data_IF_326761413830
#
_entry.id   IF_326761413830
#
_cell.length_a   1.000
_cell.length_b   1.000
_cell.length_c   1.000
_cell.angle_alpha   90.00
_cell.angle_beta   90.00
_cell.angle_gamma   90.00
#
_symmetry.space_group_name_H-M   'P 1'
#
loop_
_entity.id
_entity.type
_entity.pdbx_description
1 polymer ?
#
# COMPACT_ATOMS: atom_id res chain seq x y z
N UNK A 1 3.53 -27.84 -3.39
CA UNK A 1 3.60 -27.73 -4.71
C UNK A 1 5.43 -28.14 -4.33
N UNK A 2 5.96 -29.31 -5.25
CA UNK A 2 7.12 -29.41 -5.66
C UNK A 2 7.52 -29.76 -6.91
N UNK A 3 8.66 -28.25 -6.75
CA UNK A 3 9.05 -28.00 -8.12
C UNK A 3 10.65 -27.85 -8.30
N UNK A 4 11.49 -27.71 -9.05
CA UNK A 4 12.90 -27.21 -9.41
C UNK A 4 13.07 -26.24 -10.66
N UNK A 5 13.59 -25.55 -9.89
CA UNK A 5 14.11 -24.03 -10.81
C UNK A 5 15.26 -24.28 -11.31
N UNK A 6 15.51 -24.55 -12.42
CA UNK A 6 16.62 -25.16 -13.39
C UNK A 6 17.31 -23.41 -13.66
N UNK A 7 18.85 -23.07 -13.07
CA UNK A 7 19.94 -22.20 -14.37
C UNK A 7 18.65 -20.69 -13.50
N UNK A 8 18.13 -20.41 -12.68
CA UNK A 8 17.49 -19.33 -12.75
C UNK A 8 18.53 -18.19 -11.96
N UNK A 9 18.37 -17.04 -12.49
CA UNK A 9 19.59 -15.54 -11.77
C UNK A 9 18.61 -14.99 -10.96
N UNK A 10 19.26 -15.32 -9.65
CA UNK A 10 18.20 -14.90 -8.31
C UNK A 10 19.01 -12.98 -8.22
N UNK A 11 17.76 -12.33 -7.99
CA UNK A 11 17.73 -10.83 -7.58
C UNK A 11 17.13 -10.89 -6.16
N UNK A 12 18.03 -10.65 -4.96
CA UNK A 12 17.78 -10.13 -3.92
C UNK A 12 19.02 -9.93 -3.58
N UNK A 13 19.36 -8.54 -3.06
CA UNK A 13 20.31 -7.86 -2.48
C UNK A 13 20.38 -8.13 -1.19
N UNK A 14 19.92 -8.94 -0.70
CA UNK A 14 19.84 -9.68 0.93
C UNK A 14 20.09 -10.96 1.04
N UNK A 15 20.29 -11.24 -0.28
CA UNK A 15 20.51 -13.04 -0.39
C UNK A 15 21.95 -12.93 -0.90
N UNK A 16 22.85 -14.15 -0.45
CA UNK A 16 24.21 -15.00 -0.54
C UNK A 16 24.17 -15.25 -2.14
N UNK A 17 23.37 -15.30 -2.98
CA UNK A 17 22.89 -15.98 -4.42
C UNK A 17 22.80 -14.80 -5.07
N UNK A 18 22.69 -13.58 -4.64
CA UNK A 18 22.26 -12.50 -5.77
C UNK A 18 23.40 -12.02 -6.52
N UNK A 19 22.67 -12.15 -8.17
CA UNK A 19 23.14 -12.04 -9.37
C UNK A 19 24.10 -13.10 -9.88
N UNK A 20 23.74 -14.30 -9.03
CA UNK A 20 24.09 -15.47 -9.59
C UNK A 20 23.04 -17.02 -9.76
N UNK A 21 23.64 -17.20 -11.11
CA UNK A 21 22.33 -18.25 -12.05
C UNK A 21 22.75 -19.71 -10.94
N UNK A 22 21.72 -20.18 -10.51
CA UNK A 22 21.81 -21.47 -9.38
C UNK A 22 20.42 -22.55 -9.96
N UNK A 23 20.14 -23.38 -9.55
CA UNK A 23 18.93 -24.04 -9.39
C UNK A 23 18.86 -23.92 -7.96
N UNK A 24 17.09 -23.90 -8.07
CA UNK A 24 16.26 -23.83 -6.42
C UNK A 24 15.07 -24.99 -6.45
N UNK A 25 15.56 -25.55 -5.72
CA UNK A 25 14.71 -26.77 -5.43
C UNK A 25 13.59 -26.23 -4.66
N UNK A 26 12.29 -26.56 -4.45
CA UNK A 26 11.24 -25.94 -4.08
C UNK A 26 10.40 -27.35 -3.12
N UNK A 27 10.09 -27.76 -2.14
CA UNK A 27 9.79 -28.85 -1.57
C UNK A 27 8.77 -28.33 -0.94
N UNK A 28 7.10 -28.96 -0.91
CA UNK A 28 6.19 -28.66 -0.09
C UNK A 28 5.42 -26.95 0.11
N UNK A 29 6.16 -26.22 -0.85
CA UNK A 29 5.84 -24.56 -0.98
C UNK A 29 6.89 -24.28 0.09
N UNK A 30 8.29 -24.88 0.24
CA UNK A 30 9.25 -24.02 1.22
C UNK A 30 10.63 -24.29 0.20
N UNK A 31 11.19 -23.69 0.25
CA UNK A 31 12.67 -23.77 -0.32
C UNK A 31 13.36 -23.91 0.13
N UNK A 32 13.95 -25.44 -0.36
CA UNK A 32 14.69 -26.64 0.77
C UNK A 32 15.96 -26.10 0.31
N UNK A 33 16.20 -25.89 -0.74
CA UNK A 33 17.48 -26.12 -1.36
C UNK A 33 17.90 -24.96 -2.52
N UNK A 34 19.27 -23.67 -2.55
CA UNK A 34 19.02 -23.35 -3.51
C UNK A 34 21.01 -23.70 -3.74
N UNK A 35 21.13 -24.16 -4.86
CA UNK A 35 23.29 -24.55 -5.29
C UNK A 35 23.34 -23.97 -6.84
N UNK A 36 24.41 -23.85 -7.30
CA UNK A 36 24.55 -24.34 -8.74
C UNK A 36 24.47 -25.27 -9.52
N UNK A 37 24.34 -26.41 -8.88
CA UNK A 37 23.50 -27.67 -9.44
C UNK A 37 23.24 -28.15 -8.64
N UNK A 38 21.71 -28.46 -8.74
CA UNK A 38 20.76 -29.52 -8.32
C UNK A 38 20.45 -30.42 -8.58
N UNK A 39 20.81 -31.71 -8.24
CA UNK A 39 20.18 -33.43 -9.15
C UNK A 39 18.75 -33.45 -8.72
N UNK A 40 18.28 -34.00 -9.84
CA UNK A 40 16.51 -34.60 -9.93
C UNK A 40 15.82 -35.69 -9.31
N UNK A 41 16.20 -36.41 -8.93
CA UNK A 41 16.32 -38.16 -8.46
C UNK A 41 14.89 -38.23 -7.87
N UNK A 42 14.14 -37.42 -7.68
CA UNK A 42 12.98 -37.68 -7.45
C UNK A 42 11.60 -37.24 -8.76
N UNK A 43 12.38 -37.00 -9.53
CA UNK A 43 12.11 -36.27 -10.74
C UNK A 43 10.65 -35.62 -11.02
N UNK A 44 10.71 -34.02 -9.61
CA UNK A 44 9.64 -33.61 -9.71
C UNK A 44 10.00 -32.50 -10.94
N UNK A 45 9.19 -31.88 -11.24
CA UNK A 45 8.55 -30.75 -12.39
C UNK A 45 9.45 -29.53 -12.85
N UNK A 46 10.21 -30.01 -13.50
CA UNK A 46 11.54 -28.42 -14.15
C UNK A 46 11.40 -27.67 -14.35
N UNK A 47 11.60 -26.11 -14.07
CA UNK A 47 10.54 -25.08 -14.69
C UNK A 47 12.20 -24.41 -15.31
N UNK A 48 12.35 -25.01 -16.42
CA UNK A 48 13.78 -24.01 -17.35
C UNK A 48 13.14 -23.08 -18.11
N UNK A 49 13.34 -21.73 -18.45
CA UNK A 49 12.72 -20.86 -19.22
C UNK A 49 14.21 -20.18 -19.46
N UNK A 50 14.71 -19.64 -20.28
CA UNK A 50 15.77 -18.87 -20.85
C UNK A 50 15.22 -17.15 -20.44
N UNK A 51 16.78 -16.70 -20.16
CA UNK A 51 16.49 -15.91 -18.91
C UNK A 51 15.35 -15.60 -17.53
N UNK A 52 15.71 -16.85 -17.36
CA UNK A 52 14.63 -16.67 -16.02
C UNK A 52 15.27 -16.37 -14.73
N UNK A 53 14.67 -15.01 -14.37
CA UNK A 53 15.00 -14.42 -13.28
C UNK A 53 13.87 -14.57 -12.19
N UNK A 54 14.63 -14.81 -10.36
CA UNK A 54 13.63 -15.08 -9.25
C UNK A 54 14.29 -13.62 -8.56
N UNK A 55 12.83 -12.78 -7.84
CA UNK A 55 13.37 -12.21 -6.72
C UNK A 55 12.18 -12.96 -5.28
N UNK A 56 12.70 -12.34 -4.43
CA UNK A 56 11.31 -12.69 -3.65
C UNK A 56 10.01 -11.87 -3.80
N UNK A 57 9.11 -12.28 -3.50
CA UNK A 57 7.71 -11.79 -3.21
C UNK A 57 7.60 -10.73 -3.19
N UNK A 58 6.92 -9.91 -4.16
CA UNK A 58 6.63 -8.23 -3.96
C UNK A 58 5.24 -8.36 -2.96
N UNK A 59 5.32 -6.88 -2.29
CA UNK A 59 4.07 -6.43 -1.47
C UNK A 59 3.75 -5.31 -1.54
N UNK A 60 2.68 -5.12 -2.26
CA UNK A 60 1.68 -4.06 -2.54
C UNK A 60 1.29 -3.42 -1.58
N UNK A 61 1.65 -2.24 -0.81
CA UNK A 61 1.05 -1.75 0.17
C UNK A 61 -0.33 -0.94 0.54
N UNK A 62 -1.08 -1.00 -0.68
CA UNK A 62 -2.44 -0.24 -1.01
C UNK A 62 -2.91 -1.05 -2.66
N UNK A 63 -3.71 -1.02 -2.14
CA UNK A 63 -4.77 -2.06 -3.28
C UNK A 63 -6.19 -1.87 -2.94
N UNK A 64 -6.63 -1.44 -4.06
CA UNK A 64 -8.38 -1.53 -3.74
C UNK A 64 -9.04 -2.25 -4.96
N UNK A 65 -9.70 -3.27 -3.96
CA UNK A 65 -10.79 -4.36 -4.74
C UNK A 65 -12.09 -3.67 -4.46
N UNK A 66 -13.18 -3.77 -5.27
CA UNK A 66 -14.36 -3.62 -4.95
C UNK A 66 -15.67 -4.34 -4.22
N UNK A 67 -14.79 -5.44 -4.15
CA UNK A 67 -15.75 -6.20 -3.27
C UNK A 67 -15.24 -6.35 -1.93
N UNK A 68 -16.51 -6.56 -1.40
CA UNK A 68 -17.94 -6.65 -1.60
C UNK A 68 -18.49 -5.03 -2.20
N UNK A 69 -19.74 -5.17 -2.82
CA UNK A 69 -20.53 -4.34 -3.06
C UNK A 69 -20.37 -2.95 -4.38
N UNK A 70 -18.93 -3.27 -4.89
CA UNK A 70 -18.50 -3.03 -6.08
C UNK A 70 -17.84 -3.46 -6.93
N UNK A 71 -18.15 -4.92 -7.18
CA UNK A 71 -17.76 -6.08 -7.38
C UNK A 71 -17.35 -5.93 -9.02
N UNK A 72 -18.25 -4.99 -9.53
CA UNK A 72 -18.40 -4.62 -11.31
C UNK A 72 -16.89 -4.12 -11.40
N UNK A 73 -16.25 -2.92 -10.76
CA UNK A 73 -14.96 -2.58 -10.12
C UNK A 73 -13.62 -3.63 -10.50
N UNK A 74 -14.09 -4.53 -9.23
CA UNK A 74 -12.80 -5.42 -9.17
C UNK A 74 -13.64 -6.51 -8.21
N UNK A 75 -12.89 -7.92 -8.47
CA UNK A 75 -13.65 -9.15 -7.42
C UNK A 75 -12.23 -9.33 -6.76
N UNK A 76 -12.75 -10.29 -5.61
CA UNK A 76 -11.10 -10.59 -4.56
C UNK A 76 -10.66 -11.54 -5.79
N UNK A 77 -11.27 -12.56 -6.13
CA UNK A 77 -10.74 -13.60 -6.97
C UNK A 77 -9.99 -12.83 -8.10
N UNK A 78 -10.88 -12.11 -9.02
CA UNK A 78 -9.64 -11.67 -10.13
C UNK A 78 -8.78 -10.97 -9.71
N UNK A 79 -8.91 -10.29 -8.29
CA UNK A 79 -7.30 -9.07 -8.39
C UNK A 79 -6.36 -9.54 -7.78
N UNK A 80 -6.80 -11.15 -6.88
CA UNK A 80 -5.42 -11.73 -6.24
C UNK A 80 -4.62 -12.64 -7.00
N UNK A 81 -5.44 -13.17 -8.86
CA UNK A 81 -4.83 -13.78 -9.96
C UNK A 81 -4.29 -12.69 -10.19
N UNK A 82 -4.70 -11.72 -10.36
CA UNK A 82 -3.91 -10.66 -11.30
C UNK A 82 -3.09 -9.79 -10.28
N UNK A 83 -2.42 -10.37 -9.07
CA UNK A 83 -1.59 -9.45 -8.44
C UNK A 83 -0.31 -11.08 -8.60
N UNK A 84 -0.65 -12.07 -8.08
CA UNK A 84 -0.20 -13.35 -8.52
C UNK A 84 0.36 -13.13 -10.17
N UNK A 85 0.24 -13.03 -10.66
CA UNK A 85 0.52 -13.06 -12.31
C UNK A 85 1.53 -11.63 -12.62
N UNK A 86 1.20 -10.71 -11.42
CA UNK A 86 2.03 -9.83 -11.39
C UNK A 86 3.35 -9.51 -10.98
N UNK A 87 3.76 -10.97 -10.05
CA UNK A 87 4.75 -11.11 -9.13
C UNK A 87 4.38 -10.64 -7.36
N UNK A 88 3.38 -10.06 -6.61
CA UNK A 88 3.16 -10.30 -5.60
C UNK A 88 2.62 -11.36 -4.76
N UNK A 89 3.39 -11.47 -3.96
CA UNK A 89 2.79 -12.64 -3.00
C UNK A 89 2.07 -12.17 -1.56
N UNK A 90 1.93 -10.75 -1.42
CA UNK A 90 1.08 -10.52 -0.56
C UNK A 90 0.32 -9.02 -0.69
N UNK A 91 -0.87 -8.32 -0.71
CA UNK A 91 -1.14 -7.12 -0.95
C UNK A 91 -2.25 -6.32 0.87
N UNK A 92 -1.60 -5.37 0.58
CA UNK A 92 -2.68 -4.75 1.52
C UNK A 92 -4.02 -4.33 1.17
N UNK A 93 -4.84 -4.59 1.37
CA UNK A 93 -6.18 -4.44 0.75
C UNK A 93 -7.22 -3.45 1.34
N UNK A 94 -7.10 -2.37 0.95
CA UNK A 94 -7.82 -0.86 1.67
C UNK A 94 -9.62 -1.07 1.94
N UNK A 95 -9.69 -0.33 2.94
CA UNK A 95 -11.16 -0.43 3.39
C UNK A 95 -12.29 -0.02 2.89
N UNK A 96 -12.20 0.78 1.21
CA UNK A 96 -12.89 1.53 0.81
C UNK A 96 -14.25 0.56 -0.19
N UNK A 97 -14.67 -0.23 0.29
CA UNK A 97 -15.57 -1.56 -0.21
C UNK A 97 -16.94 -0.91 0.44
N UNK A 98 -18.16 -1.60 0.15
CA UNK A 98 -19.38 -1.35 0.50
C UNK A 98 -20.32 -2.74 0.97
N UNK A 99 -20.18 -2.86 2.04
CA UNK A 99 -19.80 -1.91 3.57
C UNK A 99 -18.29 -1.57 3.69
N UNK A 100 -18.39 -0.85 4.30
CA UNK A 100 -16.89 -0.08 4.69
C UNK A 100 -16.29 -1.29 5.37
N UNK A 101 -14.99 -1.86 5.88
CA UNK A 101 -14.36 -2.17 6.32
C UNK A 101 -14.07 -2.23 7.95
N UNK A 102 -15.03 -1.69 8.71
CA UNK A 102 -14.89 -1.07 9.78
C UNK A 102 -15.12 -1.75 11.56
N UNK A 103 -15.03 -2.85 11.12
CA UNK A 103 -15.96 -4.32 11.90
C UNK A 103 -14.53 -5.69 11.90
N UNK A 104 -14.45 -6.34 13.04
CA UNK A 104 -13.81 -7.47 13.53
C UNK A 104 -14.42 -8.53 12.56
N UNK A 105 -15.87 -8.36 11.65
CA UNK A 105 -16.45 -9.31 11.04
C UNK A 105 -16.17 -9.18 9.60
N UNK A 106 -16.25 -7.57 9.61
CA UNK A 106 -15.20 -7.71 7.92
C UNK A 106 -14.10 -8.16 7.37
N UNK A 107 -13.18 -7.43 8.40
CA UNK A 107 -11.69 -8.41 8.76
C UNK A 107 -11.78 -10.02 8.43
N UNK A 108 -12.25 -10.03 9.07
CA UNK A 108 -12.70 -12.26 9.51
C UNK A 108 -13.26 -12.74 7.96
N UNK A 109 -14.28 -12.00 7.38
CA UNK A 109 -14.64 -12.13 6.10
C UNK A 109 -13.90 -12.03 4.97
N UNK A 110 -12.35 -11.11 5.28
CA UNK A 110 -12.06 -10.82 3.75
C UNK A 110 -10.73 -11.80 3.70
N UNK A 111 -10.38 -12.14 5.13
CA UNK A 111 -9.51 -13.08 5.28
C UNK A 111 -9.98 -14.82 4.54
N UNK A 112 -11.20 -15.27 5.28
CA UNK A 112 -11.56 -16.17 4.62
C UNK A 112 -12.08 -16.75 3.56
N UNK A 113 -12.30 -15.46 2.77
CA UNK A 113 -12.35 -15.06 1.27
C UNK A 113 -11.59 -15.63 0.64
N UNK A 114 -10.28 -15.12 1.00
CA UNK A 114 -8.70 -14.99 0.13
C UNK A 114 -7.83 -16.37 0.53
N UNK A 115 -8.45 -16.98 1.55
CA UNK A 115 -7.48 -18.03 2.25
C UNK A 115 -7.28 -19.39 1.32
N UNK A 116 -7.64 -19.07 0.14
CA UNK A 116 -7.59 -20.22 -0.93
C UNK A 116 -6.60 -19.66 -2.26
N UNK A 117 -6.05 -18.47 -2.18
CA UNK A 117 -5.74 -17.78 -2.94
C UNK A 117 -3.89 -17.87 -2.68
N UNK A 118 -3.16 -17.49 -4.56
CA UNK A 118 -1.95 -17.65 -3.94
C UNK A 118 -1.19 -16.63 -3.48
N UNK A 119 -2.05 -15.38 -3.07
CA UNK A 119 -1.81 -14.17 -2.56
C UNK A 119 -2.13 -13.64 -1.79
N UNK A 120 -1.40 -13.49 -0.45
CA UNK A 120 -1.58 -13.14 0.89
C UNK A 120 -2.47 -11.53 0.76
N UNK A 121 -3.70 -11.69 1.52
CA UNK A 121 -4.19 -10.74 2.03
C UNK A 121 -3.97 -9.78 3.06
N UNK A 122 -3.62 -8.94 3.32
CA UNK A 122 -3.26 -8.36 4.68
C UNK A 122 -4.54 -7.07 4.73
N UNK A 123 -5.49 -6.83 5.69
CA UNK A 123 -6.45 -6.72 5.51
C UNK A 123 -6.03 -5.02 6.02
N UNK A 124 -6.43 -4.03 5.67
CA UNK A 124 -6.91 -2.98 6.33
C UNK A 124 -8.04 -2.31 6.66
N UNK A 125 -7.81 -2.05 8.59
CA UNK A 125 -9.05 -1.74 8.52
C UNK A 125 -9.76 0.27 8.55
N UNK A 126 -10.90 0.54 8.57
CA UNK A 126 -11.41 1.29 8.39
C UNK A 126 -10.51 2.65 9.82
N UNK A 127 -10.26 3.46 9.79
CA UNK A 127 -9.56 4.73 10.64
C UNK A 127 -11.25 4.93 11.76
N UNK A 128 -12.14 5.09 11.11
CA UNK A 128 -13.36 5.48 11.91
C UNK A 128 -14.68 4.85 11.48
N UNK A 129 -15.55 4.81 12.18
CA UNK A 129 -16.84 4.07 11.43
C UNK A 129 -17.16 4.96 10.42
N UNK A 130 -17.47 3.96 9.33
CA UNK A 130 -17.75 3.63 7.96
C UNK A 130 -16.58 4.94 6.76
N UNK A 131 -15.52 5.32 7.65
CA UNK A 131 -14.77 6.23 7.12
C UNK A 131 -15.06 7.48 7.02
N UNK A 132 -15.92 7.88 7.67
CA UNK A 132 -16.95 9.22 8.20
C UNK A 132 -15.51 10.48 8.85
N UNK A 133 -14.74 10.49 9.28
CA UNK A 133 -13.73 11.30 9.78
C UNK A 133 -14.44 11.44 11.25
N UNK A 134 -15.69 11.05 12.23
CA UNK A 134 -16.13 11.70 13.15
C UNK A 134 -15.78 10.77 14.64
N UNK A 135 -15.48 9.63 14.01
CA UNK A 135 -15.28 8.77 15.69
C UNK A 135 -14.61 7.33 14.97
N UNK A 136 -13.92 6.99 16.26
CA UNK A 136 -12.53 5.61 15.83
C UNK A 136 -13.70 4.48 15.35
N UNK A 137 -13.20 3.53 15.04
CA UNK A 137 -14.07 2.05 14.80
C UNK A 137 -13.28 1.37 15.69
N UNK A 138 -13.78 -0.17 15.88
CA UNK A 138 -13.33 -0.92 16.83
C UNK A 138 -12.12 -1.26 16.55
N UNK A 139 -10.53 -0.29 16.78
CA UNK A 139 -9.41 -1.05 15.74
C UNK A 139 -8.81 -1.93 16.49
N UNK A 140 -8.75 -2.49 17.63
CA UNK A 140 -8.64 -3.00 18.69
C UNK A 140 -8.97 -4.39 17.89
N UNK A 141 -10.04 -4.46 17.84
CA UNK A 141 -11.08 -5.85 17.15
C UNK A 141 -11.17 -6.39 15.90
N UNK A 142 -10.39 -5.50 15.35
CA UNK A 142 -10.04 -5.63 13.83
C UNK A 142 -8.51 -5.83 13.96
N UNK A 143 -7.50 -5.13 14.49
CA UNK A 143 -6.50 -5.70 14.71
C UNK A 143 -6.53 -7.60 15.20
N UNK A 144 -7.15 -7.67 16.05
CA UNK A 144 -7.33 -9.27 16.76
C UNK A 144 -7.73 -10.30 15.35
N UNK A 145 -8.67 -9.56 14.58
CA UNK A 145 -8.90 -10.10 13.55
C UNK A 145 -8.16 -10.41 12.59
N UNK A 146 -7.18 -9.54 12.75
CA UNK A 146 -5.80 -9.68 11.60
C UNK A 146 -6.23 -8.70 10.66
N UNK A 147 -6.41 -7.12 11.49
CA UNK A 147 -6.03 -6.13 10.54
C UNK A 147 -4.83 -5.79 10.75
N UNK A 148 -3.94 -5.13 9.74
CA UNK A 148 -2.34 -5.10 9.60
C UNK A 148 -2.07 -3.46 9.84
N UNK A 149 -3.33 -2.85 9.54
CA UNK A 149 -3.16 -0.62 9.26
C UNK A 149 -4.44 -0.28 9.78
N UNK A 150 -4.58 1.10 9.97
CA UNK A 150 -6.10 1.78 10.32
C UNK A 150 -5.69 2.90 9.06
N UNK A 151 -6.86 3.09 8.30
CA UNK A 151 -7.01 3.84 7.34
C UNK A 151 -8.66 4.77 6.86
N UNK A 152 -8.76 5.81 6.87
CA UNK A 152 -9.84 6.32 5.68
C UNK A 152 -9.52 6.34 4.45
N UNK A 153 -9.51 5.54 3.52
CA UNK A 153 -8.60 5.52 2.20
C UNK A 153 -9.00 6.77 1.26
N UNK A 154 -8.24 7.52 0.85
CA UNK A 154 -8.17 9.11 0.57
C UNK A 154 -9.14 9.77 1.25
N UNK A 155 -9.05 9.59 2.26
CA UNK A 155 -9.85 11.00 3.48
C UNK A 155 -9.14 11.45 4.01
N UNK A 156 -8.44 12.40 3.99
CA UNK A 156 -8.21 12.85 5.46
C UNK A 156 -8.41 12.89 6.79
N UNK A 157 -7.67 12.61 7.21
CA UNK A 157 -8.09 13.23 8.98
C UNK A 157 -8.38 14.23 9.53
N UNK A 158 -9.10 15.08 8.82
CA UNK A 158 -9.16 16.29 9.50
C UNK A 158 -9.52 16.73 10.56
N UNK A 159 -9.97 16.52 11.49
CA UNK A 159 -9.56 16.31 13.15
C UNK A 159 -8.77 16.15 13.87
N UNK A 160 -7.46 16.92 14.50
CA UNK A 160 -6.55 16.64 14.86
C UNK A 160 -6.08 16.07 15.68
N UNK A 161 -7.20 16.18 16.85
CA UNK A 161 -7.44 15.51 18.12
C UNK A 161 -8.01 13.94 17.99
N UNK A 162 -8.52 13.78 16.84
CA UNK A 162 -8.70 12.24 16.21
C UNK A 162 -7.71 11.26 16.09
N UNK A 163 -6.73 12.21 15.65
CA UNK A 163 -5.16 11.55 14.93
C UNK A 163 -4.43 11.20 16.29
N UNK A 164 -4.70 12.09 17.23
CA UNK A 164 -3.84 12.07 18.64
C UNK A 164 -4.59 10.89 18.90
N UNK A 165 -5.94 11.13 19.78
CA UNK A 165 -6.77 9.69 20.07
C UNK A 165 -6.02 8.09 19.29
N UNK A 166 -6.11 8.37 17.93
CA UNK A 166 -6.18 7.39 17.33
C UNK A 166 -4.47 6.56 17.30
N UNK A 167 -3.90 7.59 17.28
CA UNK A 167 -1.88 7.27 17.54
C UNK A 167 -1.58 6.49 19.00
N UNK A 168 -2.46 7.59 19.98
CA UNK A 168 -2.36 7.31 21.84
C UNK A 168 -2.95 5.73 21.95
N UNK A 169 -3.89 5.25 21.20
CA UNK A 169 -4.76 4.13 21.09
C UNK A 169 -4.24 3.34 20.86
N UNK A 170 -3.61 2.91 19.33
CA UNK A 170 -2.97 2.31 18.88
C UNK A 170 -1.58 1.57 19.42
N UNK A 171 -0.83 2.30 20.50
CA UNK A 171 0.23 1.73 21.13
C UNK A 171 0.02 0.74 21.64
N UNK A 172 -0.82 1.03 22.05
CA UNK A 172 -1.30 -0.20 23.50
C UNK A 172 -1.59 -2.08 22.86
N UNK A 173 -1.55 -1.72 21.39
CA UNK A 173 -1.45 -3.21 20.30
C UNK A 173 -0.18 -3.04 19.19
N UNK A 174 0.68 -2.36 19.63
CA UNK A 174 1.43 -1.73 18.01
C UNK A 174 0.58 -1.60 16.58
N UNK A 175 -0.72 -0.88 16.94
CA UNK A 175 -1.08 -0.90 15.67
C UNK A 175 -0.26 0.27 14.72
N UNK A 176 -0.75 0.30 13.30
CA UNK A 176 -0.09 0.92 12.42
C UNK A 176 -1.36 2.34 12.16
N UNK A 177 -1.64 3.15 12.01
CA UNK A 177 -1.74 4.43 11.50
C UNK A 177 -1.46 5.39 10.22
N UNK A 178 -2.26 4.57 9.22
CA UNK A 178 -2.16 5.27 7.69
C UNK A 178 -3.32 7.14 8.43
N UNK A 179 -2.21 7.81 7.65
CA UNK A 179 -3.27 9.42 7.71
C UNK A 179 -2.62 9.76 6.00
N UNK A 180 -3.99 10.05 5.18
CA UNK A 180 -3.94 10.24 3.95
C UNK A 180 -3.85 12.12 3.92
N UNK A 181 -2.40 12.17 3.39
CA UNK A 181 -2.05 13.74 3.10
C UNK A 181 -2.42 14.60 2.60
N UNK A 182 -3.94 15.40 2.99
CA UNK A 182 -4.64 15.87 1.92
C UNK A 182 -5.27 17.20 2.80
N UNK A 183 -5.32 18.66 2.96
CA UNK A 183 -5.86 19.55 3.64
C UNK A 183 -7.03 19.70 2.83
N UNK A 184 -8.18 19.60 2.88
CA UNK A 184 -9.40 19.55 1.81
C UNK A 184 -9.94 20.59 2.00
N UNK A 185 -9.97 21.40 2.93
CA UNK A 185 -10.28 23.37 2.91
C UNK A 185 -8.96 23.90 1.72
N UNK A 186 -7.90 23.54 1.60
CA UNK A 186 -6.59 23.63 0.68
C UNK A 186 -7.02 23.57 -0.71
N UNK A 187 -7.18 22.06 -0.69
CA UNK A 187 -7.68 21.35 -2.19
C UNK A 187 -8.66 21.62 -2.86
N UNK A 188 -9.78 21.84 -2.15
CA UNK A 188 -11.13 22.19 -2.26
C UNK A 188 -11.62 21.07 -3.56
N UNK A 189 -12.00 21.82 -4.72
CA UNK A 189 -12.48 20.70 -5.90
C UNK A 189 -11.24 20.95 -6.98
N UNK A 190 -10.64 20.70 -6.49
CA UNK A 190 -9.11 20.33 -7.19
C UNK A 190 -8.77 19.25 -7.93
N UNK A 191 -8.56 18.69 -9.33
CA UNK A 191 -8.58 17.71 -10.05
C UNK A 191 -7.32 17.14 -10.67
N UNK A 192 -6.67 18.24 -10.55
CA UNK A 192 -4.91 18.44 -10.84
C UNK A 192 -3.84 18.73 -10.18
N UNK A 193 -2.97 18.90 -10.52
CA UNK A 193 -1.97 19.81 -9.53
C UNK A 193 -2.53 21.32 -10.14
N UNK A 194 -1.87 21.99 -9.01
CA UNK A 194 -1.90 23.79 -9.34
C UNK A 194 -0.86 24.27 -9.66
N UNK A 195 -0.59 23.76 -10.93
CA UNK A 195 0.46 24.51 -12.03
C UNK A 195 -0.25 25.27 -13.23
N UNK A 196 1.13 25.57 -14.11
CA UNK A 196 0.77 26.11 -15.33
C UNK A 196 -0.13 25.55 -16.22
N UNK A 197 0.02 23.71 -16.13
CA UNK A 197 -0.87 23.04 -16.72
C UNK A 197 -2.17 23.16 -16.86
N UNK A 198 -2.78 23.53 -15.17
CA UNK A 198 -4.20 23.72 -14.95
C UNK A 198 -4.78 24.95 -15.58
N UNK A 199 -3.67 26.05 -14.92
CA UNK A 199 -4.29 27.09 -15.93
C UNK A 199 -4.31 27.14 -17.39
N UNK A 200 -3.09 26.28 -17.88
CA UNK A 200 -3.70 26.59 -19.68
C UNK A 200 -4.88 26.23 -20.10
N UNK A 201 -5.28 24.67 -19.19
CA UNK A 201 -6.84 23.47 -19.57
C UNK A 201 -8.11 24.45 -18.85
N UNK A 202 -7.97 25.64 -17.64
CA UNK A 202 -8.66 26.22 -17.15
C UNK A 202 -9.52 25.26 -15.75
N UNK A 203 -8.28 23.91 -15.63
CA UNK A 203 -8.76 23.13 -14.45
C UNK A 203 -8.86 23.70 -13.22
N UNK A 204 -9.63 23.64 -11.97
CA UNK A 204 -9.39 23.61 -10.45
C UNK A 204 -7.77 22.62 -10.61
N UNK A 205 -6.97 23.51 -9.75
CA UNK A 205 -5.41 22.65 -8.99
C UNK A 205 -5.94 22.43 -7.53
N UNK A 206 -5.14 21.25 -7.12
CA UNK A 206 -4.82 21.09 -5.60
C UNK A 206 -3.61 21.55 -5.47
N UNK A 207 -3.47 22.22 -4.71
CA UNK A 207 -2.26 23.00 -4.56
C UNK A 207 -1.07 21.67 -3.64
N UNK A 208 0.27 22.01 -3.94
CA UNK A 208 1.46 21.21 -3.10
C UNK A 208 1.62 21.61 -1.68
N UNK A 209 0.78 22.87 -1.57
CA UNK A 209 0.57 22.94 -0.14
C UNK A 209 -0.90 22.00 0.54
N UNK A 210 -1.69 21.82 -0.26
CA UNK A 210 -2.58 20.77 0.89
C UNK A 210 -1.86 19.70 1.42
N UNK A 211 -1.26 19.08 0.72
CA UNK A 211 0.02 17.59 0.90
C UNK A 211 0.63 17.94 2.67
N UNK A 212 1.53 19.46 2.04
CA UNK A 212 2.50 19.41 2.88
C UNK A 212 2.39 20.36 4.13
N UNK A 213 0.85 20.97 3.91
CA UNK A 213 0.21 21.17 5.42
C UNK A 213 -0.08 19.76 6.80
N UNK A 214 -0.38 18.72 5.50
CA UNK A 214 -1.60 17.73 6.17
C UNK A 214 0.08 16.64 7.37
N UNK A 215 0.94 16.67 6.13
CA UNK A 215 2.18 16.02 6.78
C UNK A 215 2.60 16.50 7.84
N UNK A 216 2.42 17.94 7.62
CA UNK A 216 3.68 18.69 8.53
C UNK A 216 2.60 18.85 10.24
N UNK A 217 1.93 18.76 9.90
CA UNK A 217 0.57 18.74 11.24
C UNK A 217 0.58 17.22 12.02
N UNK A 218 0.58 16.17 10.78
CA UNK A 218 0.47 14.85 11.47
C UNK A 218 1.83 14.48 11.89
N UNK A 219 3.16 15.08 11.69
CA UNK A 219 4.22 14.78 12.18
C UNK A 219 4.43 15.62 13.41
N UNK A 220 3.87 16.27 13.44
CA UNK A 220 4.30 17.52 15.00
C UNK A 220 3.31 16.38 15.82
N UNK A 221 1.85 15.94 15.71
CA UNK A 221 0.96 15.06 16.05
C UNK A 221 1.77 13.52 16.77
N UNK A 222 2.58 12.86 15.44
CA UNK A 222 3.10 12.09 16.38
C UNK A 222 4.26 11.98 17.10
N UNK A 223 5.14 13.07 17.10
CA UNK A 223 6.32 13.32 17.76
C UNK A 223 5.34 13.50 19.58
N UNK A 224 4.54 14.20 19.19
CA UNK A 224 3.84 14.05 20.70
C UNK A 224 3.05 12.83 21.45
N UNK A 225 2.72 12.21 20.35
CA UNK A 225 2.17 10.69 20.92
C UNK A 225 3.42 9.23 20.86
N UNK A 226 3.91 9.80 20.24
CA UNK A 226 4.59 8.15 20.04
C UNK A 226 4.50 6.68 19.37
N UNK A 227 3.65 7.21 18.93
CA UNK A 227 2.78 6.01 18.07
C UNK A 227 3.42 5.60 16.74
N UNK A 228 2.60 5.09 15.42
CA UNK A 228 3.04 4.26 14.88
C UNK A 228 2.27 5.40 13.67
N UNK A 229 3.09 5.86 12.60
CA UNK A 229 2.27 6.93 11.28
C UNK A 229 2.84 6.04 9.94
N UNK A 230 2.06 5.80 8.89
CA UNK A 230 2.24 5.56 7.74
C UNK A 230 1.46 6.73 6.94
N UNK A 231 2.59 7.63 6.06
CA UNK A 231 1.68 8.12 5.20
C UNK A 231 1.70 8.04 3.65
N UNK A 232 1.13 7.88 2.71
CA UNK A 232 0.70 7.00 1.41
C UNK A 232 0.70 7.88 0.43
N UNK A 233 1.57 7.76 -0.60
CA UNK A 233 1.30 8.34 -1.99
C UNK A 233 2.52 9.43 -1.66
N UNK A 234 2.67 9.68 -1.19
CA UNK A 234 3.26 10.93 -1.03
C UNK A 234 4.11 11.91 -2.67
N UNK A 235 3.45 12.97 -2.85
CA UNK A 235 3.65 13.75 -4.16
C UNK A 235 4.41 14.87 -4.45
N UNK A 236 5.10 15.71 -3.17
CA UNK A 236 5.50 16.91 -2.85
C UNK A 236 7.17 16.50 -2.57
N UNK A 237 8.32 17.63 -3.11
CA UNK A 237 9.39 17.32 -2.64
C UNK A 237 9.68 17.38 -1.11
N UNK A 238 8.85 18.52 -0.67
CA UNK A 238 8.74 19.19 0.63
C UNK A 238 8.18 17.85 1.93
N UNK A 239 6.84 17.54 1.31
CA UNK A 239 6.71 16.53 1.96
C UNK A 239 7.80 15.53 2.19
N UNK A 240 8.64 14.68 1.09
CA UNK A 240 9.75 14.02 1.20
C UNK A 240 10.85 14.41 2.27
N UNK A 241 10.99 16.14 2.44
CA UNK A 241 12.04 17.15 3.48
C UNK A 241 11.32 16.67 4.56
N UNK A 242 9.76 17.19 5.37
CA UNK A 242 9.20 17.48 6.40
C UNK A 242 9.35 15.58 7.13
N UNK A 243 9.22 14.59 6.20
CA UNK A 243 9.27 13.24 6.57
C UNK A 243 10.67 12.72 6.91
N UNK A 244 11.86 13.17 5.79
CA UNK A 244 13.32 13.05 5.95
C UNK A 244 13.74 13.30 7.39
N UNK A 245 13.22 14.88 7.80
CA UNK A 245 13.76 15.49 9.18
C UNK A 245 12.82 14.48 10.16
N UNK A 246 11.54 14.22 10.13
CA UNK A 246 11.39 13.60 11.37
C UNK A 246 11.57 12.21 11.72
N UNK A 247 12.29 11.21 10.41
CA UNK A 247 13.24 10.06 10.43
C UNK A 247 14.63 10.72 11.00
N UNK A 248 14.99 11.73 11.32
CA UNK A 248 16.04 12.33 12.02
C UNK A 248 16.03 12.31 13.19
N UNK A 249 15.00 12.56 13.54
CA UNK A 249 14.78 12.89 14.77
C UNK A 249 14.03 11.77 15.78
N UNK A 250 13.99 10.53 15.18
CA UNK A 250 13.85 9.30 14.87
C UNK A 250 12.35 9.21 15.40
N UNK A 251 11.36 9.92 15.14
CA UNK A 251 9.78 9.58 14.69
C UNK A 251 9.25 8.16 13.94
N UNK A 252 8.72 7.50 14.64
CA UNK A 252 8.55 5.99 13.82
C UNK A 252 7.19 6.31 12.97
N UNK A 253 8.08 7.11 11.49
CA UNK A 253 7.18 7.45 10.45
C UNK A 253 7.41 6.66 9.68
N UNK A 254 6.78 5.91 8.46
CA UNK A 254 6.80 6.03 7.46
C UNK A 254 6.47 6.30 6.34
N UNK A 255 6.53 6.32 4.64
CA UNK A 255 6.06 6.85 3.59
C UNK A 255 5.61 5.99 2.51
N UNK A 256 5.00 5.79 1.56
CA UNK A 256 4.97 5.40 -0.03
C UNK A 256 4.86 6.54 -1.27
N UNK A 257 5.24 6.14 -2.48
CA UNK A 257 4.76 6.30 -2.97
C UNK A 257 4.42 5.78 -4.70
N UNK A 258 3.42 6.40 -5.42
CA UNK A 258 2.48 5.62 -6.46
C UNK A 258 3.52 5.77 -7.99
N UNK A 259 3.78 4.43 -8.59
CA UNK A 259 4.70 4.67 -9.38
C UNK A 259 4.59 5.55 -10.53
N UNK A 260 3.06 5.75 -10.70
CA UNK A 260 2.92 6.76 -11.48
C UNK A 260 3.33 8.55 -11.43
N UNK A 261 3.10 8.59 -10.14
CA UNK A 261 4.23 9.70 -9.27
C UNK A 261 5.62 9.24 -9.27
N UNK A 262 6.72 8.41 -9.55
CA UNK A 262 7.69 8.37 -9.85
C UNK A 262 8.07 8.68 -11.97
N UNK A 263 6.94 8.64 -12.29
CA UNK A 263 7.09 7.98 -13.88
C UNK A 263 6.62 9.29 -14.41
N UNK A 264 5.70 10.04 -13.93
CA UNK A 264 4.65 10.74 -15.04
C UNK A 264 4.95 12.22 -13.71
N UNK A 265 4.97 13.11 -14.58
CA UNK A 265 4.15 14.53 -13.73
C UNK A 265 3.01 15.04 -14.59
N UNK A 266 3.05 16.30 -14.21
CA UNK A 266 1.39 16.70 -14.66
C UNK A 266 1.51 17.70 -16.78
N UNK A 267 2.98 17.18 -16.90
CA UNK A 267 3.53 17.70 -18.25
C UNK A 267 2.93 17.05 -18.85
N UNK A 268 2.14 15.50 -18.96
CA UNK A 268 1.13 14.41 -19.69
C UNK A 268 -0.38 14.29 -19.76
N UNK A 269 -0.62 15.92 -18.74
CA UNK A 269 -2.18 16.27 -19.17
C UNK A 269 -2.41 17.23 -20.11
N UNK A 270 -2.66 16.56 -21.53
CA UNK A 270 -2.79 17.67 -22.55
C UNK A 270 -4.16 18.22 -22.85
N UNK A 271 -5.02 17.34 -21.79
CA UNK A 271 -6.37 17.05 -22.42
C UNK A 271 -7.02 16.85 -21.33
N UNK A 272 -8.38 16.48 -21.28
CA UNK A 272 -9.42 16.03 -20.37
C UNK A 272 -9.14 14.69 -20.33
N UNK A 273 -8.48 14.00 -20.52
CA UNK A 273 -8.31 12.27 -20.11
C UNK A 273 -8.48 11.94 -18.60
N UNK A 274 -9.24 11.26 -18.14
CA UNK A 274 -9.16 10.76 -16.69
C UNK A 274 -8.46 9.77 -16.19
N UNK A 275 -8.07 9.16 -16.86
CA UNK A 275 -6.98 8.04 -16.99
C UNK A 275 -5.72 8.55 -16.10
N UNK A 276 -5.47 9.80 -16.36
CA UNK A 276 -4.24 10.93 -15.52
C UNK A 276 -4.84 11.88 -14.04
N UNK A 277 -6.23 11.40 -13.94
CA UNK A 277 -7.00 12.27 -12.49
C UNK A 277 -7.05 10.89 -11.52
N UNK A 278 -5.47 11.02 -10.87
CA UNK A 278 -5.39 10.27 -9.60
C UNK A 278 -5.24 11.39 -8.61
N UNK A 279 -5.29 11.09 -7.49
CA UNK A 279 -5.29 11.34 -6.05
C UNK A 279 -3.93 10.58 -5.01
N UNK A 280 -3.28 11.22 -4.40
CA UNK A 280 -2.39 12.89 -5.30
C UNK A 280 -2.45 13.16 -6.87
N UNK A 281 -2.52 14.15 -6.82
CA UNK A 281 -2.09 14.36 -8.48
C UNK A 281 -1.01 14.41 -8.79
N UNK A 282 -0.80 13.83 -9.81
CA UNK A 282 0.99 13.81 -11.13
C UNK A 282 1.17 15.34 -10.61
N UNK A 283 1.87 15.87 -10.06
CA UNK A 283 2.96 16.90 -10.20
C UNK A 283 4.18 17.91 -11.07
#
# INVERSE_FOLDING_TARGET
MNVLLKSATVVDSKSEFHNKTVDILIEKGVISKISKRISNPKNYKELKLDNLHVSVGWFDSSVSFGEPGYEERETIANGLKTAALSGFTAVALNPNTYPVIDSNADISFLLAKSAKHSVDVCPVGALTKHSDGASLAELYDMHQAGAVAFMDYQKPVSNPNLLKIALQYSCSFDGLICSFPQESSISGNGVMNEHITSTKLGLKGNPAMAEELQVARDLFILEYTGGRLHIPTISTAKSVDLIRKAKSQKLNVSCSVAIHNLLLTDDVLDGFDTKYKVLPPLR
#
